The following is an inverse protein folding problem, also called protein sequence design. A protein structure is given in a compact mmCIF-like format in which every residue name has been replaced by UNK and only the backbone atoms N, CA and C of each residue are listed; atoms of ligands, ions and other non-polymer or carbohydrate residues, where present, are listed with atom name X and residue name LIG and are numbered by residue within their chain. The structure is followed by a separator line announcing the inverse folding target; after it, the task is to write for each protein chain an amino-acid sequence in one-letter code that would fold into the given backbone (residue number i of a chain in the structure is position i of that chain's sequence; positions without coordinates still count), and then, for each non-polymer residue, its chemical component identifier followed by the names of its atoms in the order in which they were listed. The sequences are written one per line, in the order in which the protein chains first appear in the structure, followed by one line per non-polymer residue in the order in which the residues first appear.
data_IF_544040903481
#
_entry.id   IF_544040903481
#
_cell.length_a   1.000
_cell.length_b   1.000
_cell.length_c   1.000
_cell.angle_alpha   90.00
_cell.angle_beta   90.00
_cell.angle_gamma   90.00
#
_symmetry.space_group_name_H-M   'P 1'
#
loop_
_entity.id
_entity.type
_entity.pdbx_description
1 polymer ?
#
# COMPACT_ATOMS: atom_id res chain seq x y z
N UNK A 1 25.34 -52.83 24.44
CA UNK A 1 24.63 -51.58 23.79
C UNK A 1 24.98 -51.45 21.94
N UNK A 2 23.84 -51.73 21.41
CA UNK A 2 23.98 -52.10 20.42
C UNK A 2 24.05 -50.92 19.42
N UNK A 3 25.45 -51.41 18.35
CA UNK A 3 26.09 -50.16 17.42
C UNK A 3 25.58 -51.18 15.91
N UNK A 4 24.49 -50.50 15.00
CA UNK A 4 24.40 -50.70 13.77
C UNK A 4 25.55 -50.33 13.01
N UNK A 5 25.98 -51.69 12.11
CA UNK A 5 26.85 -51.23 11.41
C UNK A 5 26.34 -50.18 9.81
N UNK A 6 27.42 -49.63 9.39
CA UNK A 6 27.15 -48.97 7.99
C UNK A 6 27.87 -50.01 7.19
N UNK A 7 26.90 -49.41 5.56
CA UNK A 7 27.87 -50.10 4.49
C UNK A 7 27.46 -51.19 3.95
N UNK A 8 26.90 -52.39 3.18
CA UNK A 8 27.41 -51.91 1.63
C UNK A 8 26.45 -52.67 0.59
N UNK A 9 25.83 -52.36 -0.44
CA UNK A 9 26.02 -53.11 -1.63
C UNK A 9 25.66 -52.11 -3.14
N UNK A 10 27.04 -52.62 -3.46
CA UNK A 10 26.99 -51.59 -4.52
C UNK A 10 25.99 -52.43 -5.59
N UNK A 11 26.24 -51.84 -7.07
CA UNK A 11 26.56 -50.64 -7.72
C UNK A 11 25.69 -50.99 -9.63
N UNK A 12 25.94 -50.09 -9.68
CA UNK A 12 25.19 -49.65 -11.45
C UNK A 12 24.06 -49.67 -11.74
N UNK A 13 22.75 -48.81 -12.10
CA UNK A 13 23.43 -48.19 -13.73
C UNK A 13 22.87 -47.03 -13.69
N UNK A 14 24.27 -46.34 -14.48
CA UNK A 14 23.79 -44.94 -14.82
C UNK A 14 22.85 -44.83 -15.81
N UNK A 15 21.73 -43.95 -15.72
CA UNK A 15 20.23 -43.90 -16.71
C UNK A 15 20.36 -42.44 -16.60
N UNK A 16 21.04 -41.34 -17.45
CA UNK A 16 20.89 -40.02 -17.45
C UNK A 16 19.50 -39.91 -17.86
N UNK A 17 18.63 -38.87 -17.17
CA UNK A 17 17.34 -38.61 -17.30
C UNK A 17 17.10 -37.20 -16.68
N UNK A 18 17.42 -35.91 -17.16
CA UNK A 18 17.74 -34.87 -17.18
C UNK A 18 15.78 -34.66 -16.54
N UNK A 19 15.60 -33.81 -15.21
CA UNK A 19 14.15 -33.72 -14.56
C UNK A 19 13.42 -33.12 -15.76
N UNK A 20 12.30 -33.54 -16.51
CA UNK A 20 11.28 -33.26 -16.99
C UNK A 20 10.83 -32.04 -16.31
N UNK A 21 10.82 -30.77 -16.99
CA UNK A 21 10.36 -29.55 -16.50
C UNK A 21 8.71 -29.60 -16.66
N UNK A 22 8.05 -30.41 -15.93
CA UNK A 22 6.34 -29.75 -16.41
C UNK A 22 6.06 -28.68 -16.21
N UNK A 23 6.39 -28.11 -17.20
CA UNK A 23 5.07 -26.85 -17.05
C UNK A 23 3.85 -26.63 -16.24
N UNK A 24 4.25 -26.79 -15.29
CA UNK A 24 2.20 -26.86 -14.68
C UNK A 24 2.44 -24.63 -14.79
N UNK A 25 1.49 -24.87 -15.77
CA UNK A 25 0.44 -23.36 -15.66
C UNK A 25 -0.07 -23.57 -14.18
N UNK A 26 -0.16 -22.40 -13.26
CA UNK A 26 -0.68 -21.98 -12.24
C UNK A 26 -2.16 -22.03 -12.71
N UNK A 27 -2.66 -23.14 -11.34
CA UNK A 27 -4.26 -23.10 -11.75
C UNK A 27 -5.01 -21.50 -11.75
N UNK A 28 -5.82 -22.00 -12.41
CA UNK A 28 -6.85 -20.96 -12.75
C UNK A 28 -7.65 -20.89 -11.18
N UNK A 29 -7.60 -19.53 -11.15
CA UNK A 29 -8.95 -19.42 -10.17
C UNK A 29 -10.35 -18.40 -10.68
N UNK A 30 -11.38 -19.08 -10.37
CA UNK A 30 -12.74 -18.94 -10.28
C UNK A 30 -13.66 -18.73 -8.75
N UNK A 31 -14.50 -17.76 -9.14
CA UNK A 31 -15.73 -17.38 -7.97
C UNK A 31 -17.29 -17.83 -8.84
N UNK A 32 -18.24 -18.05 -7.42
CA UNK A 32 -19.48 -18.35 -7.93
C UNK A 32 -20.16 -17.17 -8.74
N UNK A 33 -19.72 -15.73 -8.65
CA UNK A 33 -20.26 -14.92 -9.91
C UNK A 33 -20.26 -14.87 -11.11
N UNK A 34 -19.42 -16.23 -11.22
CA UNK A 34 -19.11 -16.63 -13.06
C UNK A 34 -17.70 -15.82 -13.28
N UNK A 35 -17.01 -15.36 -12.61
CA UNK A 35 -15.76 -14.08 -12.82
C UNK A 35 -14.87 -15.40 -12.72
N UNK A 36 -13.31 -14.88 -13.90
CA UNK A 36 -12.14 -15.77 -13.68
C UNK A 36 -11.06 -14.68 -13.35
N UNK A 37 -10.27 -14.56 -11.93
CA UNK A 37 -9.93 -14.03 -12.02
C UNK A 37 -8.06 -13.94 -12.32
N UNK A 38 -7.98 -12.86 -13.09
CA UNK A 38 -6.58 -12.19 -14.01
C UNK A 38 -5.65 -12.20 -13.27
N UNK A 39 -4.55 -12.68 -13.71
CA UNK A 39 -3.09 -12.73 -12.71
C UNK A 39 -2.21 -11.57 -13.07
N UNK A 40 -1.99 -10.14 -12.78
CA UNK A 40 -1.24 -9.46 -13.13
C UNK A 40 0.65 -9.66 -12.81
N UNK A 41 0.58 -10.57 -11.75
CA UNK A 41 2.16 -11.06 -10.84
C UNK A 41 1.47 -12.57 -10.29
N UNK A 42 2.72 -13.08 -9.96
CA UNK A 42 2.53 -14.48 -9.42
C UNK A 42 1.87 -14.34 -8.04
N UNK A 43 0.69 -15.35 -8.85
CA UNK A 43 -0.27 -15.24 -6.89
C UNK A 43 -1.55 -14.05 -7.00
N UNK A 44 -1.16 -13.33 -7.81
CA UNK A 44 -2.32 -12.30 -8.28
C UNK A 44 -3.87 -12.59 -8.45
N UNK A 45 -4.54 -13.49 -9.07
CA UNK A 45 -5.73 -14.21 -9.16
C UNK A 45 -5.88 -14.51 -8.13
N UNK A 46 -5.15 -15.21 -6.72
CA UNK A 46 -5.71 -15.95 -5.48
C UNK A 46 -5.70 -14.33 -4.54
N UNK A 47 -4.77 -13.83 -4.99
CA UNK A 47 -5.07 -12.36 -4.04
C UNK A 47 -6.28 -11.42 -4.07
N UNK A 48 -6.68 -11.50 -5.49
CA UNK A 48 -7.75 -11.40 -5.81
C UNK A 48 -8.94 -11.51 -5.79
N UNK A 49 -9.32 -12.92 -5.53
CA UNK A 49 -10.26 -13.65 -5.25
C UNK A 49 -10.22 -13.18 -3.57
N UNK A 50 -9.34 -12.83 -3.02
CA UNK A 50 -9.33 -13.15 -1.39
C UNK A 50 -9.86 -11.82 -1.10
N UNK A 51 -9.46 -10.54 -1.30
CA UNK A 51 -9.53 -9.18 -1.53
C UNK A 51 -11.33 -9.24 -1.39
N UNK A 52 -11.59 -9.80 -2.51
CA UNK A 52 -13.35 -9.60 -2.65
C UNK A 52 -13.96 -10.45 -1.61
N UNK A 53 -13.73 -11.50 -1.03
CA UNK A 53 -13.95 -12.70 -0.28
C UNK A 53 -14.19 -11.87 1.48
N UNK A 54 -13.00 -10.39 1.81
CA UNK A 54 -13.30 -10.38 3.02
C UNK A 54 -13.72 -9.26 2.79
N UNK A 55 -13.98 -8.33 1.58
CA UNK A 55 -14.67 -6.70 1.38
C UNK A 55 -16.13 -6.78 1.04
N UNK A 56 -16.43 -7.88 0.44
CA UNK A 56 -18.19 -7.87 -0.25
C UNK A 56 -18.62 -9.04 1.32
N UNK A 57 -19.95 -8.21 0.81
CA UNK A 57 -21.41 -8.71 2.27
C UNK A 57 -21.64 -10.00 1.22
N UNK A 58 -21.57 -10.24 -0.13
CA UNK A 58 -21.73 -11.86 -0.95
C UNK A 58 -20.72 -12.43 -0.33
N UNK A 59 -21.56 -13.88 0.15
CA UNK A 59 -20.86 -15.17 0.42
C UNK A 59 -19.93 -15.73 -0.93
N UNK A 60 -18.66 -14.77 -1.29
CA UNK A 60 -17.80 -15.11 -2.69
C UNK A 60 -17.61 -16.66 -2.16
N UNK A 61 -17.33 -17.66 -3.16
CA UNK A 61 -16.66 -18.72 -3.24
C UNK A 61 -15.75 -19.30 -3.96
N UNK A 62 -14.70 -19.96 -3.63
CA UNK A 62 -13.77 -20.47 -4.69
C UNK A 62 -14.51 -21.57 -5.34
N UNK A 63 -14.68 -21.53 -6.96
CA UNK A 63 -14.57 -22.60 -7.40
C UNK A 63 -14.14 -22.97 -8.60
N UNK A 64 -14.15 -23.94 -9.22
CA UNK A 64 -13.51 -24.91 -10.06
C UNK A 64 -13.59 -24.24 -11.44
N UNK A 65 -12.48 -23.77 -12.39
CA UNK A 65 -13.10 -22.88 -13.36
C UNK A 65 -13.37 -24.39 -14.45
N UNK A 66 -14.60 -23.87 -15.15
CA UNK A 66 -15.40 -24.00 -16.67
C UNK A 66 -15.96 -23.16 -17.49
N UNK A 67 -16.94 -23.44 -18.17
CA UNK A 67 -17.02 -22.57 -19.76
C UNK A 67 -18.06 -21.57 -19.16
N UNK A 68 -18.38 -21.66 -17.55
CA UNK A 68 -19.63 -20.54 -17.25
C UNK A 68 -18.46 -19.62 -16.73
N UNK A 69 -17.02 -19.17 -16.74
CA UNK A 69 -16.51 -18.18 -16.58
C UNK A 69 -15.98 -17.23 -17.18
N UNK A 70 -16.93 -16.30 -18.10
CA UNK A 70 -16.37 -15.56 -18.60
C UNK A 70 -15.80 -14.45 -18.56
N UNK A 71 -16.19 -13.89 -17.09
CA UNK A 71 -15.80 -12.46 -17.70
C UNK A 71 -14.29 -12.37 -16.58
N UNK A 72 -13.80 -11.72 -17.17
CA UNK A 72 -12.20 -11.31 -16.75
C UNK A 72 -12.01 -10.54 -15.50
N UNK A 73 -11.59 -10.84 -14.07
CA UNK A 73 -11.68 -9.73 -12.82
C UNK A 73 -10.80 -9.65 -11.66
N UNK A 74 -10.52 -8.90 -11.57
CA UNK A 74 -9.40 -8.09 -10.66
C UNK A 74 -9.55 -7.65 -10.26
N UNK A 75 -9.59 -7.69 -8.83
CA UNK A 75 -10.20 -6.97 -7.47
C UNK A 75 -9.86 -5.11 -7.89
N UNK A 76 -10.44 -4.23 -7.46
CA UNK A 76 -10.45 -3.26 -7.90
C UNK A 76 -9.16 -3.01 -6.94
N UNK A 77 -9.24 -3.17 -5.55
CA UNK A 77 -7.96 -3.41 -4.54
C UNK A 77 -6.42 -4.31 -5.08
N UNK A 78 -7.10 -4.95 -5.94
CA UNK A 78 -5.83 -5.42 -6.54
C UNK A 78 -5.07 -4.97 -8.13
N UNK A 79 -5.92 -4.25 -8.87
CA UNK A 79 -5.82 -3.77 -10.05
C UNK A 79 -5.04 -2.45 -9.65
N UNK A 80 -5.51 -1.64 -8.83
CA UNK A 80 -4.59 -0.44 -7.79
C UNK A 80 -3.04 -0.84 -7.10
N UNK A 81 -3.30 -2.43 -7.11
CA UNK A 81 -1.85 -3.41 -6.40
C UNK A 81 -0.90 -3.75 -7.99
N UNK A 82 -1.63 -3.78 -9.08
CA UNK A 82 -0.76 -4.47 -10.37
C UNK A 82 0.06 -3.36 -10.73
N UNK A 83 0.52 -2.53 -10.16
CA UNK A 83 2.44 -1.89 -10.40
C UNK A 83 2.67 -2.20 -9.41
N UNK A 84 3.68 -3.57 -9.05
CA UNK A 84 4.62 -3.89 -8.37
C UNK A 84 5.81 -2.95 -8.65
N UNK A 85 5.49 -1.82 -8.50
CA UNK A 85 6.95 -1.00 -8.44
C UNK A 85 6.80 -0.17 -7.00
N UNK A 86 8.14 -0.71 -6.31
CA UNK A 86 8.71 -0.20 -4.88
C UNK A 86 8.29 1.21 -4.85
N UNK A 87 8.71 1.73 -3.69
CA UNK A 87 8.72 3.21 -3.77
C UNK A 87 9.00 4.05 -4.35
N UNK A 88 8.22 4.92 -4.60
CA UNK A 88 8.42 5.89 -6.15
C UNK A 88 8.88 7.28 -5.59
N UNK A 89 9.37 7.64 -5.16
CA UNK A 89 9.61 8.93 -5.29
C UNK A 89 9.09 10.47 -6.22
N UNK A 90 7.95 11.43 -5.76
CA UNK A 90 7.50 12.06 -6.77
C UNK A 90 8.95 13.60 -6.97
N UNK A 91 8.47 13.44 -7.98
CA UNK A 91 9.37 15.06 -8.86
C UNK A 91 9.94 15.90 -7.44
N UNK A 92 11.01 15.68 -6.82
CA UNK A 92 11.92 16.76 -5.99
C UNK A 92 11.76 18.06 -6.79
N UNK A 93 11.60 18.94 -6.59
CA UNK A 93 11.96 20.36 -6.99
C UNK A 93 12.72 20.79 -6.16
N UNK A 94 14.02 21.18 -5.71
CA UNK A 94 15.07 21.90 -4.63
C UNK A 94 14.12 22.46 -3.37
N UNK A 95 14.30 21.74 -2.71
CA UNK A 95 13.29 22.39 -0.82
C UNK A 95 12.37 22.40 -0.96
N UNK A 96 11.60 21.16 -2.04
CA UNK A 96 9.99 20.55 -1.61
C UNK A 96 9.76 19.18 -2.14
N UNK A 97 8.83 18.25 -0.80
CA UNK A 97 8.94 17.36 -1.69
C UNK A 97 6.59 17.20 -0.94
N UNK A 98 6.73 16.43 -2.16
CA UNK A 98 5.25 16.66 -2.08
C UNK A 98 4.32 15.07 -1.52
N UNK A 99 5.79 14.05 -1.54
CA UNK A 99 5.60 13.16 -1.12
C UNK A 99 6.04 11.91 -1.68
N UNK A 100 5.41 10.22 -1.47
CA UNK A 100 5.95 9.68 -2.53
C UNK A 100 4.48 9.51 -3.10
N UNK A 101 4.93 9.08 -4.69
CA UNK A 101 3.91 8.79 -5.52
C UNK A 101 3.17 7.85 -5.21
N UNK A 102 4.33 6.71 -4.91
CA UNK A 102 3.65 5.34 -5.20
C UNK A 102 3.94 4.46 -3.56
N UNK A 103 3.42 3.82 -2.62
CA UNK A 103 4.20 3.40 -1.25
C UNK A 103 3.40 1.99 -1.45
N UNK A 104 4.20 1.08 -1.29
CA UNK A 104 3.56 -1.06 -1.26
C UNK A 104 2.88 -0.89 -3.01
N UNK A 105 3.02 0.00 -4.14
CA UNK A 105 2.28 -0.11 -5.28
C UNK A 105 0.85 0.79 -5.07
N UNK A 106 0.70 1.26 -3.94
CA UNK A 106 -0.90 2.16 -3.51
C UNK A 106 -0.10 3.58 -3.96
N UNK A 107 -1.01 4.05 -4.43
CA UNK A 107 -0.71 5.93 -4.62
C UNK A 107 -1.42 6.39 -3.56
N UNK A 108 -0.98 8.11 -3.52
CA UNK A 108 -1.45 8.53 -2.20
C UNK A 108 -3.22 8.51 -1.64
N UNK A 109 -3.98 8.85 -2.48
CA UNK A 109 -5.53 8.70 -2.40
C UNK A 109 -5.98 7.35 -1.35
N UNK A 110 -5.31 6.10 -2.22
CA UNK A 110 -5.57 5.02 -0.98
C UNK A 110 -4.88 5.74 0.35
N UNK A 111 -4.16 5.76 -0.06
CA UNK A 111 -3.20 6.13 1.66
C UNK A 111 -3.75 7.35 2.71
N UNK A 112 -4.24 8.50 2.12
CA UNK A 112 -5.19 9.19 2.37
C UNK A 112 -6.62 8.62 3.00
N UNK A 113 -7.28 7.53 2.15
CA UNK A 113 -8.15 7.22 2.86
C UNK A 113 -8.32 6.25 3.98
N UNK A 114 -6.79 5.63 3.86
CA UNK A 114 -6.87 4.53 5.00
C UNK A 114 -6.32 5.50 6.37
N UNK A 115 -5.63 6.36 5.94
CA UNK A 115 -5.21 7.32 7.48
C UNK A 115 -6.49 8.12 7.86
N UNK A 116 -7.94 7.77 6.99
CA UNK A 116 -8.68 8.93 7.32
C UNK A 116 -9.55 8.21 8.25
N UNK A 117 -9.59 6.48 7.70
CA UNK A 117 -10.49 5.17 8.28
C UNK A 117 -9.55 4.41 9.24
N UNK A 118 -8.86 4.32 9.11
CA UNK A 118 -7.88 3.60 10.38
C UNK A 118 -6.67 4.07 11.16
N UNK A 119 -6.68 5.84 11.06
CA UNK A 119 -5.73 6.39 11.73
C UNK A 119 -4.08 6.09 11.51
N UNK A 120 -3.58 6.82 12.47
CA UNK A 120 -2.12 6.99 12.41
C UNK A 120 -0.89 5.87 12.93
N UNK A 121 -1.79 5.05 14.19
CA UNK A 121 -1.99 3.87 14.36
C UNK A 121 -1.98 2.29 13.92
N UNK A 122 -1.98 2.17 12.54
CA UNK A 122 -2.62 1.73 11.72
C UNK A 122 -1.38 1.09 11.00
N UNK A 123 -0.99 -0.13 11.61
CA UNK A 123 0.97 -0.36 11.23
C UNK A 123 0.90 -0.17 9.78
N UNK A 124 -0.10 -0.01 8.69
CA UNK A 124 0.95 -0.26 7.22
C UNK A 124 0.59 1.72 7.05
N UNK A 125 -0.31 2.27 7.85
CA UNK A 125 0.00 3.84 7.45
C UNK A 125 0.91 4.17 8.76
N UNK A 126 1.31 3.90 9.54
CA UNK A 126 2.39 3.99 10.25
C UNK A 126 3.90 3.45 9.51
N UNK A 127 4.21 2.69 8.58
CA UNK A 127 5.05 2.20 7.75
C UNK A 127 5.13 3.23 6.79
N UNK A 128 4.04 3.51 6.03
CA UNK A 128 4.28 4.61 4.89
C UNK A 128 4.63 5.88 5.53
N UNK A 129 3.77 6.55 6.80
CA UNK A 129 4.30 7.29 7.48
C UNK A 129 5.93 7.53 7.26
N UNK A 130 6.34 7.04 7.96
CA UNK A 130 7.51 6.41 8.49
C UNK A 130 8.47 6.76 7.37
N UNK A 131 8.28 5.84 6.32
CA UNK A 131 9.12 5.95 4.79
C UNK A 131 8.76 6.86 4.24
N UNK A 132 7.99 7.73 4.40
CA UNK A 132 7.66 9.04 3.71
C UNK A 132 8.82 9.96 4.56
N UNK A 133 8.83 9.81 5.62
CA UNK A 133 9.34 10.93 6.48
C UNK A 133 10.92 10.79 6.05
N UNK A 134 11.58 9.84 6.24
CA UNK A 134 12.52 9.12 6.04
C UNK A 134 13.31 9.64 4.54
N UNK A 135 12.54 9.29 3.79
CA UNK A 135 12.93 9.62 2.31
C UNK A 135 12.89 11.38 1.70
N UNK A 136 12.59 12.42 2.72
CA UNK A 136 13.21 13.21 2.94
C UNK A 136 14.00 14.18 3.97
N UNK A 137 14.99 14.15 3.40
CA UNK A 137 16.69 14.84 4.36
C UNK A 137 17.35 16.09 4.03
N UNK A 138 16.45 17.71 3.44
CA UNK A 138 16.28 18.49 3.19
C UNK A 138 16.62 19.50 4.20
N UNK A 139 17.08 20.87 4.49
CA UNK A 139 17.14 22.22 5.14
C UNK A 139 18.12 21.89 6.62
N UNK A 140 18.18 22.83 7.18
CA UNK A 140 19.01 22.81 8.20
C UNK A 140 18.38 22.30 9.70
N UNK A 141 17.00 21.91 9.79
CA UNK A 141 16.28 20.83 10.65
C UNK A 141 15.72 19.64 9.55
N UNK A 142 16.51 18.89 9.35
CA UNK A 142 15.91 17.94 8.77
C UNK A 142 14.80 16.79 9.42
N UNK A 143 14.93 16.62 10.93
CA UNK A 143 13.73 16.51 11.65
C UNK A 143 12.64 17.07 11.67
N UNK A 144 12.82 18.31 11.57
CA UNK A 144 11.36 19.12 11.75
C UNK A 144 10.73 18.98 10.84
N UNK A 145 9.04 19.16 10.58
CA UNK A 145 8.65 18.94 9.53
C UNK A 145 7.64 20.39 9.39
N UNK A 146 8.19 20.66 8.30
CA UNK A 146 7.35 22.13 7.87
C UNK A 146 7.09 21.84 6.38
N UNK A 147 5.83 22.63 6.00
CA UNK A 147 5.17 22.79 4.59
C UNK A 147 5.12 23.85 3.90
N UNK A 148 4.61 24.21 2.66
CA UNK A 148 4.81 25.17 1.75
C UNK A 148 4.07 26.43 2.33
N UNK A 149 3.15 26.33 3.25
CA UNK A 149 2.31 27.28 3.89
C UNK A 149 2.98 27.71 5.58
N UNK A 150 4.36 27.50 5.79
CA UNK A 150 5.13 27.87 6.86
C UNK A 150 4.32 27.49 7.85
N UNK A 151 3.84 26.12 7.96
CA UNK A 151 3.26 25.56 8.96
C UNK A 151 4.19 24.55 9.68
N UNK A 152 5.12 24.58 10.78
CA UNK A 152 5.78 23.75 11.75
C UNK A 152 4.88 22.41 12.30
N UNK A 153 5.24 21.20 12.39
CA UNK A 153 4.36 20.46 12.47
C UNK A 153 5.00 19.25 13.47
N UNK A 154 4.28 18.80 14.63
CA UNK A 154 4.84 18.52 15.96
C UNK A 154 4.99 16.39 15.56
N UNK A 155 4.27 16.19 14.53
CA UNK A 155 4.45 14.69 13.91
C UNK A 155 3.96 15.05 12.49
N UNK A 156 4.46 13.57 12.14
CA UNK A 156 4.49 13.31 10.29
C UNK A 156 2.68 12.85 10.15
N UNK A 157 1.89 12.38 11.19
CA UNK A 157 0.58 12.38 10.58
C UNK A 157 0.31 13.46 10.86
N UNK A 158 -0.10 14.35 11.41
CA UNK A 158 -0.85 15.50 11.84
C UNK A 158 -0.10 16.15 10.27
N UNK A 159 0.67 16.30 9.77
CA UNK A 159 1.72 16.99 8.19
C UNK A 159 0.48 16.25 7.30
N UNK A 160 0.71 14.33 7.07
CA UNK A 160 -0.08 13.76 6.08
C UNK A 160 -1.91 14.46 6.24
N UNK A 161 -2.10 14.17 7.15
CA UNK A 161 -3.71 14.37 7.46
C UNK A 161 -4.10 16.16 7.26
N UNK A 162 -3.07 17.00 6.90
CA UNK A 162 -3.64 18.06 6.43
C UNK A 162 -3.10 18.27 4.97
N UNK A 163 -2.51 17.47 4.36
CA UNK A 163 -2.16 17.41 2.58
C UNK A 163 -2.52 17.01 2.65
N UNK A 164 -3.42 15.40 2.57
CA UNK A 164 -4.46 14.85 2.07
C UNK A 164 -6.08 15.76 2.23
N UNK A 165 -6.33 16.56 3.58
CA UNK A 165 -7.42 17.53 3.53
C UNK A 165 -7.07 18.69 2.33
N UNK A 166 -6.08 18.98 2.30
CA UNK A 166 -5.98 19.71 1.15
C UNK A 166 -6.39 19.58 -0.29
N UNK A 167 -5.36 18.31 -0.30
CA UNK A 167 -5.52 18.04 -1.69
C UNK A 167 -6.96 17.25 -2.09
N UNK A 168 -7.53 17.04 -1.55
CA UNK A 168 -9.09 16.99 -1.36
C UNK A 168 -9.78 18.15 -1.72
N UNK A 169 -9.29 19.36 -1.05
CA UNK A 169 -10.35 20.79 -1.66
C UNK A 169 -9.25 21.21 -2.66
N UNK A 170 -8.48 20.53 -3.76
CA UNK A 170 -7.74 20.81 -4.74
C UNK A 170 -6.54 21.77 -4.68
N UNK A 171 -5.99 21.89 -3.43
CA UNK A 171 -4.87 22.81 -2.88
C UNK A 171 -3.75 21.88 -2.83
N UNK A 172 -2.61 22.49 -3.34
CA UNK A 172 -1.29 21.32 -2.85
C UNK A 172 -0.59 22.16 -1.84
N UNK A 173 -0.11 21.48 -0.66
CA UNK A 173 0.36 21.46 0.01
C UNK A 173 2.32 20.38 0.16
N UNK A 174 3.13 20.79 0.52
CA UNK A 174 3.67 20.09 0.31
C UNK A 174 4.58 20.01 1.50
N UNK A 175 5.78 19.05 1.72
CA UNK A 175 6.46 18.87 2.96
C UNK A 175 7.66 20.11 2.03
N UNK A 176 8.25 20.78 2.89
CA UNK A 176 9.36 21.95 2.40
C UNK A 176 10.86 21.37 3.64
N UNK A 177 11.91 21.68 3.61
CA UNK A 177 13.10 22.53 3.78
C UNK A 177 12.44 23.13 5.03
N UNK A 178 12.73 22.66 6.32
CA UNK A 178 12.91 23.69 8.02
C UNK A 178 13.87 24.73 7.84
N UNK A 179 14.67 25.82 7.50
CA UNK A 179 15.03 27.32 7.22
C UNK A 179 15.07 27.97 8.95
N UNK A 180 16.79 27.54 9.14
CA UNK A 180 16.54 28.77 10.67
C UNK A 180 16.03 30.01 10.77
N UNK A 181 16.43 30.77 9.42
CA UNK A 181 15.92 32.03 9.36
C UNK A 181 14.64 32.12 8.78
N UNK A 182 13.70 31.52 9.33
CA UNK A 182 12.83 31.58 8.71
C UNK A 182 11.41 31.32 9.60
N UNK A 183 10.38 32.04 9.55
CA UNK A 183 9.19 32.14 10.67
C UNK A 183 8.30 30.89 10.49
N UNK A 184 7.96 30.13 11.28
CA UNK A 184 6.56 28.91 11.52
C UNK A 184 5.54 29.58 12.04
N UNK A 185 4.37 29.13 11.81
CA UNK A 185 3.71 28.70 12.89
C UNK A 185 3.74 27.31 13.45
N UNK A 186 4.22 27.17 14.80
CA UNK A 186 4.47 26.05 15.35
C UNK A 186 3.10 25.41 15.38
N UNK A 187 2.52 24.59 15.26
CA UNK A 187 1.53 23.61 15.44
C UNK A 187 1.32 23.05 17.07
N UNK A 188 0.79 23.08 18.03
CA UNK A 188 0.80 22.05 19.52
C UNK A 188 0.36 20.94 19.14
N UNK A 189 0.43 20.13 20.27
CA UNK A 189 0.11 18.28 19.97
C UNK A 189 -1.20 18.12 20.13
N UNK A 190 -1.92 19.17 20.85
CA UNK A 190 -3.66 19.31 21.01
C UNK A 190 -4.07 19.97 19.49
N UNK A 191 -3.23 20.60 18.97
CA UNK A 191 -4.19 21.13 17.60
C UNK A 191 -3.77 19.85 16.23
N UNK A 192 -2.47 19.45 16.77
CA UNK A 192 -2.11 18.02 15.57
C UNK A 192 -3.03 17.17 15.51
N UNK A 193 -3.73 16.48 16.45
CA UNK A 193 -5.07 15.65 16.86
C UNK A 193 -5.90 15.99 16.20
N UNK A 194 -6.87 17.63 16.41
CA UNK A 194 -7.56 17.65 16.30
C UNK A 194 -7.67 17.94 14.48
N UNK A 195 -6.22 18.05 14.35
CA UNK A 195 -6.41 18.02 12.57
C UNK A 195 -6.46 16.72 11.88
N UNK A 196 -6.06 15.75 12.34
CA UNK A 196 -6.20 14.14 12.39
C UNK A 196 -7.61 13.78 12.70
N UNK A 197 -8.18 13.91 13.61
CA UNK A 197 -10.26 14.03 13.70
C UNK A 197 -10.02 14.54 12.85
N UNK A 198 -10.40 15.71 12.02
CA UNK A 198 -10.99 16.66 11.42
C UNK A 198 -10.57 16.19 10.09
N UNK A 199 -9.45 15.90 9.35
CA UNK A 199 -9.51 14.89 7.96
C UNK A 199 -10.19 13.33 8.03
N UNK A 200 -9.96 12.46 9.45
CA UNK A 200 -11.38 11.49 9.45
C UNK A 200 -13.01 12.15 9.00
N UNK A 201 -12.99 13.05 9.56
CA UNK A 201 -14.26 13.63 9.84
C UNK A 201 -15.19 14.10 8.29
N UNK A 202 -13.95 14.72 7.29
CA UNK A 202 -14.52 15.59 6.34
C UNK A 202 -13.99 14.30 5.07
N UNK A 203 -13.28 13.33 5.43
CA UNK A 203 -13.30 11.96 4.86
C UNK A 203 -14.74 11.14 4.85
N UNK A 204 -15.55 10.93 5.70
CA UNK A 204 -16.80 10.56 6.11
C UNK A 204 -17.60 11.10 5.24
N UNK A 205 -17.94 12.58 5.86
CA UNK A 205 -18.76 13.15 4.70
C UNK A 205 -18.80 12.86 3.36
N UNK A 206 -17.43 13.06 2.43
CA UNK A 206 -17.36 12.75 1.26
C UNK A 206 -17.69 11.36 0.86
N UNK A 207 -17.09 10.41 1.37
CA UNK A 207 -18.16 8.95 1.09
C UNK A 207 -19.85 8.75 1.98
N UNK A 208 -20.17 9.18 2.63
CA UNK A 208 -21.62 9.27 2.46
C UNK A 208 -22.16 10.41 1.52
N UNK A 209 -21.66 11.74 0.71
CA UNK A 209 -22.25 11.87 0.15
C UNK A 209 -22.49 11.52 -1.20
N UNK A 210 -21.74 10.29 -1.90
CA UNK A 210 -20.99 9.63 -2.53
C UNK A 210 -21.90 8.06 -2.94
N UNK A 211 -23.20 7.96 -1.74
CA UNK A 211 -23.75 7.00 -1.26
C UNK A 211 -24.94 6.86 -1.81
N UNK A 212 -25.85 8.14 -2.60
CA UNK A 212 -26.47 9.12 -2.22
C UNK A 212 -27.62 8.88 -3.85
#
# INVERSE_FOLDING_TARGET
MRRHPAERLWRAEAGESQPQFLSHTPPQVCDNLGRRHVATCTLCDFCSLKLEQCHSEASLQRQQCDSSHKTPFISPLLASQSMSIGTQIGTLKSGRFYGLDLYAGLRMDFWCARLATKGCEDNRVASWLQTEFLSFQDGDFPTKICDTEYVQYPNYCAFKSQQCMMRNRNRKVSRMRCLQNETYTVLTQAKSEDLVLRWSQEFSTLTLGQAG
#
